data_IF_117417823809
#
_entry.id   IF_117417823809
#
_cell.length_a   1.000
_cell.length_b   1.000
_cell.length_c   1.000
_cell.angle_alpha   90.00
_cell.angle_beta   90.00
_cell.angle_gamma   90.00
#
_symmetry.space_group_name_H-M   'P 1'
#
loop_
_entity.id
_entity.type
_entity.pdbx_description
1 polymer ?
#
# COMPACT_ATOMS: atom_id res chain seq x y z
N UNK A 1 23.36 10.85 0.02
CA UNK A 1 22.81 12.29 -0.01
C UNK A 1 22.16 11.84 -1.07
N UNK A 2 22.86 11.89 -2.37
CA UNK A 2 21.61 12.03 -3.68
C UNK A 2 20.67 10.62 -3.76
N UNK A 3 21.32 9.53 -3.14
CA UNK A 3 20.26 7.76 -3.13
C UNK A 3 19.00 8.26 -1.73
N UNK A 4 19.64 8.89 -0.72
CA UNK A 4 18.40 9.30 0.48
C UNK A 4 17.47 10.16 -0.13
N UNK A 5 17.62 11.23 -1.20
CA UNK A 5 16.67 12.27 -1.70
C UNK A 5 15.76 11.58 -2.88
N UNK A 6 16.38 10.63 -3.24
CA UNK A 6 15.41 9.90 -4.21
C UNK A 6 14.49 8.60 -3.65
N UNK A 7 15.54 8.45 -2.48
CA UNK A 7 14.38 7.73 -2.30
C UNK A 7 13.47 8.11 -1.35
N UNK A 8 12.98 8.98 -0.46
CA UNK A 8 11.96 9.81 -0.52
C UNK A 8 11.24 10.33 -1.07
N UNK A 9 11.89 10.81 -2.44
CA UNK A 9 10.42 11.39 -3.42
C UNK A 9 9.97 10.35 -3.88
N UNK A 10 10.28 9.31 -4.14
CA UNK A 10 9.60 7.58 -4.36
C UNK A 10 8.61 7.38 -3.51
N UNK A 11 8.85 7.53 -1.90
CA UNK A 11 7.75 7.42 -1.51
C UNK A 11 6.91 8.21 -1.20
N UNK A 12 7.21 9.42 -1.22
CA UNK A 12 6.03 10.50 -1.36
C UNK A 12 5.23 10.11 -2.52
N UNK A 13 5.80 9.83 -3.79
CA UNK A 13 4.78 9.56 -4.84
C UNK A 13 4.37 8.53 -4.74
N UNK A 14 4.55 7.42 -4.10
CA UNK A 14 3.77 6.10 -3.83
C UNK A 14 2.82 7.15 -2.92
N UNK A 15 2.50 7.80 -1.64
CA UNK A 15 1.65 8.30 -0.43
C UNK A 15 0.64 9.00 -1.94
N UNK A 16 1.20 9.58 -2.39
CA UNK A 16 0.12 10.85 -3.73
C UNK A 16 -0.28 9.91 -4.26
N UNK A 17 -0.07 8.69 -4.72
CA UNK A 17 -0.26 8.01 -6.25
C UNK A 17 -1.69 7.36 -5.27
N UNK A 18 -1.40 6.71 -4.06
CA UNK A 18 -2.32 5.98 -3.22
C UNK A 18 -3.45 7.08 -3.06
N UNK A 19 -3.54 8.03 -2.44
CA UNK A 19 -4.64 9.22 -2.30
C UNK A 19 -5.12 9.77 -3.77
N UNK A 20 -4.53 9.77 -4.66
CA UNK A 20 -4.89 10.03 -5.94
C UNK A 20 -5.81 8.73 -6.41
N UNK A 21 -5.62 7.61 -6.28
CA UNK A 21 -6.50 6.10 -6.26
C UNK A 21 -7.60 6.17 -6.14
N UNK A 22 -7.93 6.78 -5.14
CA UNK A 22 -9.45 6.87 -4.14
C UNK A 22 -10.45 7.18 -5.44
N UNK A 23 -9.90 8.44 -6.34
CA UNK A 23 -10.82 8.58 -7.30
C UNK A 23 -10.94 7.80 -8.49
N UNK A 24 -10.37 6.94 -8.79
CA UNK A 24 -10.24 5.82 -9.53
C UNK A 24 -10.22 4.59 -9.39
N UNK A 25 -11.50 4.04 -8.24
CA UNK A 25 -11.90 2.50 -7.90
C UNK A 25 -11.65 1.51 -8.90
N UNK A 26 -10.83 0.33 -8.46
CA UNK A 26 -10.34 -0.76 -9.26
C UNK A 26 -9.08 -0.11 -10.38
N UNK A 27 -8.56 0.79 -10.34
CA UNK A 27 -7.02 1.33 -10.72
C UNK A 27 -6.22 0.68 -10.27
N UNK A 28 -5.18 0.33 -11.05
CA UNK A 28 -3.91 -0.14 -10.36
C UNK A 28 -3.35 0.39 -9.66
N UNK A 29 -2.63 0.04 -8.13
CA UNK A 29 -1.99 0.71 -7.48
C UNK A 29 -0.80 1.28 -8.01
N UNK A 30 0.15 2.55 -7.50
CA UNK A 30 1.45 2.61 -7.84
C UNK A 30 2.40 1.41 -7.09
N UNK A 31 2.91 0.82 -7.56
CA UNK A 31 4.49 -0.02 -7.59
C UNK A 31 5.37 0.18 -6.91
N UNK A 32 6.28 -0.71 -6.66
CA UNK A 32 7.55 -0.36 -6.11
C UNK A 32 8.67 -0.47 -7.56
N UNK A 33 9.44 0.54 -7.47
CA UNK A 33 10.33 0.34 -8.65
C UNK A 33 11.24 -0.50 -8.68
N UNK A 34 11.94 -1.54 -7.57
CA UNK A 34 12.51 -2.58 -7.17
C UNK A 34 12.56 -3.60 -7.16
N UNK A 35 11.55 -4.16 -8.03
CA UNK A 35 10.94 -5.80 -7.83
C UNK A 35 10.65 -6.33 -9.51
N UNK A 36 11.73 -5.73 -10.19
CA UNK A 36 11.73 -6.94 -11.65
C UNK A 36 11.98 -8.23 -10.85
N UNK A 37 11.45 -9.05 -11.41
CA UNK A 37 11.59 -10.53 -10.64
C UNK A 37 12.84 -10.47 -11.42
N UNK A 38 13.62 -10.75 -10.38
CA UNK A 38 14.65 -11.98 -11.04
C UNK A 38 14.13 -13.31 -10.55
N UNK A 39 13.21 -13.29 -12.30
CA UNK A 39 13.28 -14.65 -12.17
C UNK A 39 14.23 -15.64 -11.97
N UNK A 40 14.39 -16.52 -10.84
CA UNK A 40 15.15 -17.39 -10.47
C UNK A 40 14.80 -18.11 -11.54
N UNK A 41 15.69 -18.71 -12.30
CA UNK A 41 15.84 -19.84 -13.90
C UNK A 41 15.27 -21.25 -12.23
N UNK A 42 14.69 -21.34 -11.74
CA UNK A 42 14.54 -22.18 -10.69
C UNK A 42 14.10 -23.66 -10.95
N UNK A 43 13.33 -23.76 -11.62
CA UNK A 43 12.42 -25.13 -11.93
C UNK A 43 13.54 -26.04 -12.91
N UNK A 44 14.84 -25.18 -13.76
CA UNK A 44 15.18 -26.22 -14.56
C UNK A 44 16.50 -27.62 -13.43
N UNK A 45 15.65 -28.89 -13.67
CA UNK A 45 16.54 -29.88 -12.84
C UNK A 45 16.28 -30.03 -11.50
N UNK A 46 14.74 -29.87 -10.99
CA UNK A 46 13.87 -30.12 -9.58
C UNK A 46 13.44 -31.30 -9.74
N UNK A 47 13.02 -31.95 -9.35
CA UNK A 47 12.49 -33.34 -8.69
C UNK A 47 11.23 -33.07 -8.57
N UNK A 48 10.34 -33.86 -9.04
CA UNK A 48 8.89 -33.75 -8.57
C UNK A 48 8.61 -33.51 -7.32
N UNK A 49 9.35 -33.76 -6.32
CA UNK A 49 9.52 -33.62 -4.68
C UNK A 49 9.56 -32.55 -4.18
N UNK A 50 11.09 -31.77 -5.02
CA UNK A 50 11.31 -30.26 -4.91
C UNK A 50 9.82 -29.40 -5.18
N UNK A 51 9.33 -29.95 -6.57
CA UNK A 51 8.72 -28.91 -7.18
C UNK A 51 6.97 -28.87 -6.05
N UNK A 52 6.98 -29.65 -5.51
CA UNK A 52 5.58 -30.52 -4.83
C UNK A 52 5.92 -29.64 -3.39
N UNK A 53 7.42 -29.69 -2.89
CA UNK A 53 7.39 -29.16 -1.55
C UNK A 53 7.43 -27.66 -2.11
N UNK A 54 7.90 -27.07 -3.10
CA UNK A 54 7.96 -25.38 -3.65
C UNK A 54 6.35 -25.01 -3.65
N UNK A 55 5.52 -25.45 -4.30
CA UNK A 55 4.26 -25.11 -4.40
C UNK A 55 3.64 -25.13 -3.35
N UNK A 56 3.66 -26.24 -2.29
CA UNK A 56 2.65 -26.20 -1.26
C UNK A 56 3.61 -25.22 -0.44
N UNK A 57 4.81 -24.52 -0.26
CA UNK A 57 5.04 -23.67 0.55
C UNK A 57 4.67 -21.83 -0.14
N UNK A 58 4.74 -22.30 -1.30
CA UNK A 58 4.65 -20.81 -2.02
C UNK A 58 3.19 -20.79 -1.78
N UNK A 59 2.26 -21.82 -1.62
CA UNK A 59 0.84 -21.60 -1.41
C UNK A 59 0.64 -20.84 0.74
N UNK A 60 1.44 -21.46 0.87
CA UNK A 60 1.39 -21.16 2.62
C UNK A 60 1.50 -19.41 3.01
N UNK A 61 2.95 -19.11 1.53
CA UNK A 61 3.06 -17.64 1.86
C UNK A 61 2.30 -17.33 1.21
N UNK A 62 1.71 -16.56 0.08
CA UNK A 62 0.23 -16.30 -0.89
C UNK A 62 -0.47 -16.22 0.67
N UNK A 63 -1.15 -17.33 1.49
CA UNK A 63 -2.09 -17.45 2.20
C UNK A 63 -2.09 -16.04 3.39
N UNK A 64 -0.49 -16.46 3.53
CA UNK A 64 0.03 -15.23 4.93
C UNK A 64 0.15 -14.19 4.12
N UNK A 65 0.43 -13.66 2.75
CA UNK A 65 0.61 -12.21 2.08
C UNK A 65 -1.09 -11.88 1.79
N UNK A 66 -1.73 -12.32 1.91
CA UNK A 66 -3.29 -12.26 1.88
C UNK A 66 -3.76 -12.11 3.10
N UNK A 67 -2.99 -12.56 4.31
CA UNK A 67 -3.65 -12.17 5.76
C UNK A 67 -3.10 -10.84 5.75
N UNK A 68 -1.51 -10.41 5.86
CA UNK A 68 -0.93 -9.17 5.80
C UNK A 68 -1.59 -8.40 5.32
N UNK A 69 -2.13 -8.39 4.07
CA UNK A 69 -2.60 -7.14 3.31
C UNK A 69 -4.38 -7.30 3.74
N UNK A 70 -4.99 -7.68 4.73
CA UNK A 70 -6.17 -7.72 5.03
C UNK A 70 -5.83 -7.15 6.80
N UNK A 71 -4.54 -7.46 7.13
CA UNK A 71 -4.69 -6.48 8.80
C UNK A 71 -3.90 -5.06 8.33
N UNK A 72 -3.32 -5.07 7.15
CA UNK A 72 -2.82 -3.52 6.68
C UNK A 72 -4.41 -2.98 6.05
N UNK A 73 -5.36 -3.43 5.64
CA UNK A 73 -6.61 -2.77 5.52
C UNK A 73 -7.45 -2.42 6.45
N UNK A 74 -7.55 -3.31 7.25
CA UNK A 74 -8.03 -3.07 8.57
C UNK A 74 -7.37 -2.11 9.06
N UNK A 75 -6.10 -1.84 9.78
CA UNK A 75 -5.33 -0.81 9.84
C UNK A 75 -5.75 0.40 9.38
N UNK A 76 -5.58 0.32 7.59
CA UNK A 76 -6.20 1.46 6.88
C UNK A 76 -7.81 2.55 7.18
N UNK A 77 -8.61 1.22 7.83
CA UNK A 77 -9.76 1.34 7.89
C UNK A 77 -9.76 2.75 9.93
N UNK A 78 -8.99 2.13 10.33
CA UNK A 78 -8.48 2.83 11.60
C UNK A 78 -7.76 4.28 11.47
N UNK A 79 -7.33 4.12 10.85
CA UNK A 79 -6.20 5.67 10.11
C UNK A 79 -7.41 6.63 9.53
N UNK A 80 -8.06 5.99 8.58
CA UNK A 80 -9.43 6.84 8.29
C UNK A 80 -10.19 7.14 8.36
N UNK A 81 -10.71 6.53 9.79
CA UNK A 81 -12.14 6.79 10.44
C UNK A 81 -11.41 7.91 11.32
N UNK A 82 -9.85 8.10 11.71
CA UNK A 82 -9.49 9.22 13.10
C UNK A 82 -8.84 9.91 12.02
N UNK A 83 -8.76 10.29 10.61
CA UNK A 83 -8.73 11.57 9.83
C UNK A 83 -9.89 12.64 9.75
N UNK A 84 -10.87 11.47 9.78
CA UNK A 84 -12.46 12.02 9.80
C UNK A 84 -12.81 12.62 10.56
N UNK A 85 -12.43 12.12 12.21
CA UNK A 85 -12.86 12.71 13.26
C UNK A 85 -11.41 13.86 13.82
N UNK A 86 -10.46 13.55 13.21
CA UNK A 86 -8.88 15.06 12.86
C UNK A 86 -9.86 16.24 11.81
N UNK A 87 -10.71 16.06 10.99
CA UNK A 87 -10.85 16.79 10.28
C UNK A 87 -12.23 17.54 10.36
N UNK A 88 -13.19 17.03 11.00
CA UNK A 88 -14.24 17.68 11.73
C UNK A 88 -13.23 18.60 12.94
N UNK A 89 -12.96 18.06 13.97
CA UNK A 89 -12.36 19.04 14.75
C UNK A 89 -11.46 20.27 14.33
N UNK A 90 -10.99 20.15 13.20
CA UNK A 90 -10.34 21.23 12.70
C UNK A 90 -11.22 22.04 11.67
N UNK A 91 -12.22 21.72 11.46
CA UNK A 91 -13.12 22.47 10.61
C UNK A 91 -14.23 23.17 11.76
N UNK A 92 -14.73 22.39 12.74
CA UNK A 92 -15.30 22.95 13.65
C UNK A 92 -14.55 24.36 14.84
N UNK A 93 -13.33 24.28 14.73
CA UNK A 93 -12.37 24.45 15.71
C UNK A 93 -11.81 26.27 14.85
N UNK A 94 -11.87 26.00 13.43
CA UNK A 94 -11.55 26.85 12.24
C UNK A 94 -12.91 28.06 12.31
N UNK A 95 -14.11 27.45 12.82
CA UNK A 95 -15.20 28.58 12.63
C UNK A 95 -15.23 29.25 13.71
N UNK A 96 -14.72 28.98 15.22
CA UNK A 96 -14.89 29.31 16.65
C UNK A 96 -13.62 30.50 16.39
N UNK A 97 -12.73 30.92 16.15
CA UNK A 97 -11.10 31.49 16.15
C UNK A 97 -11.09 32.67 15.30
N UNK A 98 -10.79 33.41 15.97
CA UNK A 98 -10.36 34.46 15.24
C UNK A 98 -8.82 34.61 14.47
N UNK A 99 -8.65 34.69 13.48
CA UNK A 99 -7.31 34.10 13.03
C UNK A 99 -6.49 34.76 12.05
N UNK A 100 -5.39 35.20 12.59
CA UNK A 100 -4.32 36.12 11.87
C UNK A 100 -3.94 35.39 10.35
N UNK A 101 -3.28 35.87 9.28
CA UNK A 101 -2.69 35.07 8.12
C UNK A 101 -1.75 34.24 8.43
N UNK A 102 -1.20 33.92 9.92
CA UNK A 102 -0.50 33.27 9.65
C UNK A 102 -1.14 31.97 10.14
N UNK A 103 -2.55 32.10 11.61
CA UNK A 103 -3.04 31.17 11.63
C UNK A 103 -4.05 30.47 10.90
N UNK A 104 -4.46 31.23 9.79
CA UNK A 104 -5.19 30.37 8.74
C UNK A 104 -4.22 29.62 7.84
N UNK A 105 -3.22 30.00 7.79
CA UNK A 105 -1.82 29.15 7.00
C UNK A 105 -1.49 28.02 7.71
N UNK A 106 -1.92 27.92 8.84
CA UNK A 106 -1.49 26.55 9.41
C UNK A 106 -2.40 25.68 9.88
N UNK A 107 -3.94 26.10 9.85
CA UNK A 107 -5.04 25.58 9.62
C UNK A 107 -5.33 24.79 8.57
N UNK A 108 -4.76 25.73 7.13
CA UNK A 108 -4.97 24.84 6.08
C UNK A 108 -3.93 23.79 5.98
N UNK A 109 -2.80 24.13 6.20
CA UNK A 109 -1.60 22.89 6.33
C UNK A 109 -2.26 21.56 7.49
N UNK A 110 -2.25 21.95 8.28
CA UNK A 110 -2.89 21.16 8.77
C UNK A 110 -4.51 20.06 8.24
N UNK A 111 -5.69 20.48 7.63
CA UNK A 111 -6.40 20.26 7.29
C UNK A 111 -5.97 19.59 5.74
N UNK A 112 -4.90 19.94 4.81
CA UNK A 112 -4.80 19.67 3.34
C UNK A 112 -3.89 18.09 4.16
N UNK A 113 -2.75 18.16 4.84
CA UNK A 113 -2.13 17.00 5.95
C UNK A 113 -2.68 15.89 6.14
N UNK A 114 -4.15 15.89 6.89
CA UNK A 114 -5.47 15.62 7.35
C UNK A 114 -5.76 14.51 5.78
N UNK A 115 -6.40 15.58 5.42
CA UNK A 115 -7.00 15.14 4.00
C UNK A 115 -6.13 13.91 3.13
N UNK A 116 -4.93 14.20 3.06
CA UNK A 116 -3.78 13.57 1.92
C UNK A 116 -3.61 12.06 2.91
N UNK A 117 -3.45 12.07 4.28
CA UNK A 117 -3.23 10.94 4.60
C UNK A 117 -4.51 9.78 5.19
N UNK A 118 -5.94 10.80 4.95
CA UNK A 118 -7.02 10.01 4.57
C UNK A 118 -7.46 9.40 3.45
N UNK A 119 -7.23 10.13 2.56
CA UNK A 119 -6.97 10.19 1.06
C UNK A 119 -6.15 8.65 1.05
N UNK A 120 -4.96 8.73 1.71
CA UNK A 120 -3.59 7.51 0.98
C UNK A 120 -4.64 5.89 1.93
N UNK A 121 -5.18 6.43 3.04
CA UNK A 121 -5.55 5.55 3.96
C UNK A 121 -6.80 4.91 3.07
N UNK A 122 -7.78 6.01 2.64
CA UNK A 122 -8.77 5.22 1.49
C UNK A 122 -8.28 4.68 0.14
N UNK A 123 -7.19 4.89 -0.31
CA UNK A 123 -6.86 4.59 -1.18
C UNK A 123 -5.95 2.93 -1.41
N UNK A 124 -5.86 2.92 -0.03
CA UNK A 124 -5.62 1.42 0.63
C UNK A 124 -6.46 0.50 0.60
N UNK A 125 -7.49 1.02 1.05
CA UNK A 125 -8.62 0.35 0.98
C UNK A 125 -9.63 -0.08 -0.47
N UNK A 126 -9.63 1.05 -1.36
CA UNK A 126 -10.22 0.97 -2.50
C UNK A 126 -9.01 0.42 -3.44
N UNK A 127 -7.91 0.38 -3.44
CA UNK A 127 -7.03 0.10 -4.40
C UNK A 127 -6.93 -1.30 -5.08
N UNK A 128 -7.36 -2.00 -6.34
CA UNK A 128 -6.87 -3.50 -6.67
C UNK A 128 -5.99 -3.86 -5.75
N UNK A 129 -6.43 -5.40 -5.70
CA UNK A 129 -5.20 -5.68 -5.36
C UNK A 129 -4.47 -6.58 -6.58
N UNK A 130 -3.24 -7.09 -6.35
CA UNK A 130 -2.41 -7.90 -7.32
C UNK A 130 -2.19 -9.12 -6.91
N UNK A 131 -2.44 -9.18 -5.63
CA UNK A 131 -2.37 -10.70 -5.04
C UNK A 131 -3.21 -11.42 -6.11
N UNK A 132 -2.92 -11.82 -6.72
CA UNK A 132 -3.55 -13.22 -7.58
C UNK A 132 -3.45 -14.47 -7.24
N UNK A 133 -4.72 -15.30 -7.32
CA UNK A 133 -3.93 -16.77 -7.54
C UNK A 133 -3.96 -17.14 -9.06
N UNK A 134 -2.85 -18.14 -8.90
CA UNK A 134 -2.58 -18.41 -10.74
C UNK A 134 -2.84 -18.51 -11.00
N UNK A 135 -2.68 -17.79 -12.77
CA UNK A 135 -4.22 -18.53 -13.71
C UNK A 135 -4.00 -19.63 -14.07
N UNK A 136 -5.08 -20.64 -13.50
CA UNK A 136 -5.21 -21.97 -13.52
C UNK A 136 -5.60 -22.39 -15.26
N UNK A 137 -6.41 -21.31 -16.37
CA UNK A 137 -6.86 -20.94 -17.35
C UNK A 137 -5.58 -21.70 -17.99
N UNK A 138 -4.22 -20.97 -18.04
CA UNK A 138 -3.83 -21.59 -18.94
C UNK A 138 -3.06 -23.41 -18.59
N UNK A 139 -3.65 -23.93 -17.46
CA UNK A 139 -3.22 -25.67 -17.31
C UNK A 139 -4.31 -26.17 -18.26
N UNK A 140 -5.08 -25.87 -18.92
CA UNK A 140 -6.15 -26.71 -19.83
C UNK A 140 -5.35 -27.48 -21.07
N UNK A 141 -4.19 -27.24 -21.55
CA UNK A 141 -3.61 -27.41 -22.27
C UNK A 141 -1.80 -28.31 -22.96
N UNK A 142 -2.14 -28.93 -21.57
CA UNK A 142 -0.43 -29.45 -21.41
C UNK A 142 -0.72 -31.00 -20.99
N UNK A 143 0.13 -31.95 -22.11
CA UNK A 143 0.37 -33.23 -22.17
C UNK A 143 0.87 -33.12 -21.04
N UNK A 144 0.85 -34.37 -20.17
CA UNK A 144 1.23 -35.23 -19.01
C UNK A 144 2.77 -34.78 -18.62
N UNK A 145 2.87 -34.19 -17.45
CA UNK A 145 4.40 -34.03 -16.66
C UNK A 145 4.31 -31.91 -16.85
N UNK A 146 4.19 -31.29 -17.67
CA UNK A 146 4.15 -29.84 -17.84
C UNK A 146 3.57 -28.91 -17.24
N UNK A 147 2.07 -29.98 -16.41
CA UNK A 147 1.96 -29.21 -15.79
C UNK A 147 2.45 -28.30 -14.45
N UNK A 148 2.98 -29.05 -13.87
CA UNK A 148 3.80 -28.57 -12.70
C UNK A 148 4.31 -27.59 -12.93
N UNK A 149 5.69 -27.99 -13.76
CA UNK A 149 6.74 -26.91 -14.20
C UNK A 149 5.87 -25.40 -14.36
N UNK A 150 4.59 -25.38 -15.26
CA UNK A 150 3.94 -24.47 -15.12
C UNK A 150 3.32 -23.63 -14.33
N UNK A 151 3.07 -24.40 -13.26
CA UNK A 151 2.73 -24.16 -11.75
C UNK A 151 3.48 -23.43 -10.92
N UNK A 152 5.02 -23.95 -11.12
CA UNK A 152 6.18 -23.49 -10.03
C UNK A 152 6.75 -21.75 -10.81
N UNK A 153 6.58 -22.20 -12.15
CA UNK A 153 6.73 -20.60 -12.49
C UNK A 153 5.70 -19.37 -12.31
N UNK A 154 4.22 -19.70 -12.79
CA UNK A 154 3.31 -18.96 -12.16
C UNK A 154 3.03 -18.72 -10.58
N UNK A 155 3.53 -19.62 -9.30
CA UNK A 155 3.42 -19.48 -8.08
C UNK A 155 4.86 -18.58 -7.67
N UNK A 156 5.84 -18.76 -9.00
CA UNK A 156 7.22 -17.95 -8.43
C UNK A 156 6.86 -16.66 -9.04
N UNK A 157 6.19 -16.00 -10.28
CA UNK A 157 6.04 -15.03 -10.39
C UNK A 157 4.47 -14.24 -9.61
N UNK A 158 3.92 -14.71 -9.37
CA UNK A 158 2.54 -14.08 -8.49
C UNK A 158 3.27 -13.47 -6.68
N UNK A 159 4.24 -14.46 -6.20
CA UNK A 159 5.11 -14.53 -4.81
C UNK A 159 5.23 -12.86 -4.92
N UNK A 160 6.34 -12.67 -5.83
CA UNK A 160 6.76 -11.82 -6.29
C UNK A 160 6.03 -10.36 -6.12
N UNK A 161 5.55 -10.59 -6.77
CA UNK A 161 4.24 -9.70 -6.94
C UNK A 161 3.35 -9.41 -5.63
N UNK A 162 3.25 -10.32 -5.14
CA UNK A 162 2.03 -10.28 -3.92
C UNK A 162 2.98 -9.44 -2.80
N UNK A 163 3.98 -10.12 -2.50
CA UNK A 163 5.19 -9.85 -1.33
C UNK A 163 5.48 -7.65 -1.60
N UNK A 164 5.92 -7.49 -2.91
CA UNK A 164 6.08 -6.30 -3.73
C UNK A 164 4.69 -5.26 -2.85
N UNK A 165 3.83 -5.67 -3.51
CA UNK A 165 2.30 -4.96 -2.93
C UNK A 165 2.28 -5.28 -1.51
N UNK A 166 2.42 -5.92 -0.82
CA UNK A 166 2.33 -5.46 0.58
C UNK A 166 3.38 -4.96 1.38
N UNK A 167 4.10 -4.88 0.92
CA UNK A 167 5.81 -4.06 1.04
C UNK A 167 5.12 -2.69 0.46
N UNK A 168 4.61 -2.09 -0.75
CA UNK A 168 4.06 -0.73 -0.53
C UNK A 168 2.94 -0.53 0.05
N UNK A 169 1.83 -1.16 0.41
CA UNK A 169 1.14 -0.94 1.13
C UNK A 169 1.32 -0.60 2.67
N UNK A 170 2.37 -1.51 3.22
CA UNK A 170 3.01 -1.40 4.66
C UNK A 170 3.17 0.30 4.55
N UNK A 171 4.40 0.36 3.37
CA UNK A 171 4.91 1.62 3.09
C UNK A 171 3.73 2.96 3.55
N UNK A 172 3.50 3.01 2.57
CA UNK A 172 2.22 4.03 1.96
C UNK A 172 1.51 4.18 3.92
N UNK A 173 0.83 3.15 4.31
CA UNK A 173 0.44 3.12 6.04
C UNK A 173 0.84 3.82 6.41
N UNK A 174 2.60 3.74 6.60
CA UNK A 174 3.41 4.30 7.51
C UNK A 174 3.66 5.72 7.29
N UNK A 175 3.69 6.05 6.54
CA UNK A 175 3.98 7.30 5.68
C UNK A 175 3.03 8.01 5.68
N UNK A 176 1.62 7.78 5.97
CA UNK A 176 0.14 8.31 6.36
C UNK A 176 -0.51 8.56 7.71
N UNK A 177 0.43 7.54 8.44
CA UNK A 177 0.59 7.75 10.20
C UNK A 177 1.55 8.38 10.19
N UNK A 178 2.42 8.80 9.63
CA UNK A 178 3.45 10.06 10.04
C UNK A 178 2.57 11.43 9.79
N UNK A 179 1.98 10.96 8.53
CA UNK A 179 1.11 12.47 7.75
C UNK A 179 0.04 13.14 8.70
N UNK A 180 -0.41 12.21 9.62
CA UNK A 180 -1.70 12.46 9.84
C UNK A 180 -1.09 13.04 11.71
N UNK A 181 0.01 12.41 12.02
CA UNK A 181 0.60 12.86 13.37
C UNK A 181 1.15 14.64 12.94
N UNK A 182 1.33 14.49 11.74
CA UNK A 182 2.32 15.92 11.53
C UNK A 182 1.48 17.37 11.27
N UNK A 183 -0.03 16.55 10.87
CA UNK A 183 -1.64 17.10 10.53
C UNK A 183 -1.87 17.39 11.92
N UNK A 184 -2.15 16.45 13.46
CA UNK A 184 -2.13 16.66 14.62
C UNK A 184 -1.62 17.88 15.36
N UNK A 185 0.11 17.51 14.80
CA UNK A 185 0.72 18.44 15.37
C UNK A 185 0.43 20.01 14.98
N UNK A 186 0.53 20.20 13.69
CA UNK A 186 0.17 21.60 13.41
C UNK A 186 -0.90 22.08 13.53
N UNK A 187 -2.27 21.14 13.86
CA UNK A 187 -3.48 21.60 14.38
C UNK A 187 -3.27 22.12 16.06
N UNK A 188 -2.42 21.55 16.21
CA UNK A 188 -2.32 21.74 18.45
C UNK A 188 -1.33 22.82 18.32
N UNK A 189 -0.69 23.44 17.36
CA UNK A 189 0.06 24.56 17.20
C UNK A 189 -0.78 25.86 16.64
N UNK A 190 -1.85 25.67 15.46
CA UNK A 190 -2.64 26.71 15.06
C UNK A 190 -3.60 27.02 16.47
N UNK A 191 -4.05 26.19 17.10
CA UNK A 191 -5.44 26.17 18.16
C UNK A 191 -4.50 26.72 19.65
N UNK A 192 -3.46 26.55 19.91
CA UNK A 192 -2.29 27.34 20.69
C UNK A 192 -2.37 28.69 20.50
N UNK A 193 -1.85 29.06 19.57
CA UNK A 193 -1.67 30.75 18.78
C UNK A 193 -2.75 31.30 18.20
N UNK A 194 -3.51 30.90 18.04
CA UNK A 194 -5.06 31.49 17.45
C UNK A 194 -6.03 31.88 18.16
#
# INVERSE_FOLDING_TARGET
MRRTLRNALQEVALLVGYAIVVFRPGALPPQHPQLAPTATSASDGWSPEERQLYISEARRDMDQQQADKRDVRARAQQVFTTTLVLGAAIGASYSRTAHGSVGTAVYLLAAGLTALAGFAAAGVITAKSLIGAPSLSNLIDTSAGKVEEQLVREYAATRHVGAATVAVLVTVMRDAVLVLILAFIAFACAYLWG
#
